data_IF_152584477679
#
_entry.id   IF_152584477679
#
_cell.length_a   1.000
_cell.length_b   1.000
_cell.length_c   1.000
_cell.angle_alpha   90.00
_cell.angle_beta   90.00
_cell.angle_gamma   90.00
#
_symmetry.space_group_name_H-M   'P 1'
#
loop_
_entity.id
_entity.type
_entity.pdbx_description
1 polymer ?
#
# COMPACT_ATOMS: atom_id res chain seq x y z
N UNK A 1 -18.26 14.87 -2.73
CA UNK A 1 -17.72 13.45 -2.40
C UNK A 1 -16.22 12.87 -3.26
N UNK A 2 -15.72 12.61 -2.41
CA UNK A 2 -14.63 11.96 -3.91
C UNK A 2 -14.87 10.40 -4.16
N UNK A 3 -14.72 10.14 -5.23
CA UNK A 3 -15.00 8.97 -5.76
C UNK A 3 -13.92 7.33 -5.26
N UNK A 4 -14.16 6.76 -4.93
CA UNK A 4 -13.30 5.46 -4.33
C UNK A 4 -13.74 4.23 -4.88
N UNK A 5 -13.00 3.82 -5.28
CA UNK A 5 -13.33 2.14 -6.13
C UNK A 5 -13.90 1.66 -4.89
N UNK A 6 -13.77 1.36 -3.95
CA UNK A 6 -13.93 0.71 -2.59
C UNK A 6 -14.02 1.26 -1.54
N UNK A 7 -15.63 1.21 -0.70
CA UNK A 7 -15.54 1.93 0.52
C UNK A 7 -15.69 0.89 1.75
N UNK A 8 -14.62 0.53 2.71
CA UNK A 8 -15.27 -0.05 3.80
C UNK A 8 -15.69 0.59 4.99
N UNK A 9 -16.69 0.56 5.35
CA UNK A 9 -17.62 1.35 6.08
C UNK A 9 -17.15 0.40 8.10
N UNK A 10 -16.60 -0.39 8.05
CA UNK A 10 -16.11 -0.98 9.05
C UNK A 10 -14.99 0.14 9.44
N UNK A 11 -14.27 0.39 8.76
CA UNK A 11 -13.59 1.88 9.00
C UNK A 11 -13.88 2.92 9.91
N UNK A 12 -15.14 3.20 9.70
CA UNK A 12 -15.69 4.17 10.19
C UNK A 12 -15.77 4.56 11.73
N UNK A 13 -15.77 3.00 12.34
CA UNK A 13 -15.30 2.89 13.76
C UNK A 13 -14.50 3.38 14.27
N UNK A 14 -13.23 3.35 13.99
CA UNK A 14 -11.63 3.52 14.08
C UNK A 14 -11.34 5.09 14.43
N UNK A 15 -12.13 5.92 13.66
CA UNK A 15 -12.60 7.17 13.75
C UNK A 15 -13.44 7.51 14.41
N UNK A 16 -14.25 6.65 15.59
CA UNK A 16 -15.44 7.46 16.11
C UNK A 16 -14.50 8.37 17.44
N UNK A 17 -15.17 9.34 18.18
CA UNK A 17 -14.46 10.27 18.94
C UNK A 17 -13.54 11.60 17.67
N UNK A 18 -12.91 11.73 16.96
CA UNK A 18 -12.52 12.05 16.16
C UNK A 18 -12.72 12.75 15.34
N UNK A 19 -12.72 14.68 15.71
CA UNK A 19 -13.65 15.79 14.58
C UNK A 19 -13.49 15.66 13.28
N UNK A 20 -13.91 15.16 12.56
CA UNK A 20 -13.94 15.14 10.95
C UNK A 20 -14.53 15.94 10.18
N UNK A 21 -13.64 16.95 9.35
CA UNK A 21 -14.40 17.97 8.74
C UNK A 21 -14.60 17.66 7.26
N UNK A 22 -15.61 17.21 6.36
CA UNK A 22 -15.65 16.87 5.33
C UNK A 22 -15.95 17.79 4.44
N UNK A 23 -15.30 18.19 3.37
CA UNK A 23 -15.19 19.54 2.66
C UNK A 23 -15.52 19.37 1.27
N UNK A 24 -15.59 19.67 0.01
CA UNK A 24 -16.44 20.04 -0.98
C UNK A 24 -14.82 19.77 -1.93
N UNK A 25 -15.11 18.83 -3.41
CA UNK A 25 -13.88 19.05 -4.01
C UNK A 25 -14.08 18.97 -5.27
N UNK A 26 -13.58 19.53 -6.43
CA UNK A 26 -13.51 19.80 -7.62
C UNK A 26 -13.06 18.74 -8.54
N UNK A 27 -13.82 17.55 -8.79
CA UNK A 27 -12.91 16.40 -9.56
C UNK A 27 -13.26 16.43 -11.14
N UNK A 28 -11.95 16.55 -11.81
CA UNK A 28 -12.32 16.96 -13.38
C UNK A 28 -12.28 15.18 -13.42
N UNK A 29 -12.00 14.20 -12.81
CA UNK A 29 -12.08 12.57 -13.59
C UNK A 29 -13.53 12.59 -13.39
N UNK A 30 -14.13 13.09 -12.81
CA UNK A 30 -16.01 12.96 -12.96
C UNK A 30 -15.93 13.19 -14.58
N UNK A 31 -15.49 13.90 -14.96
CA UNK A 31 -15.82 14.62 -16.44
C UNK A 31 -15.03 13.46 -17.29
N UNK A 32 -13.52 13.04 -16.47
CA UNK A 32 -12.59 12.29 -17.28
C UNK A 32 -13.44 10.54 -17.27
N UNK A 33 -14.04 10.10 -16.35
CA UNK A 33 -14.90 9.22 -16.48
C UNK A 33 -15.62 9.16 -17.19
N UNK A 34 -16.62 9.67 -16.88
CA UNK A 34 -17.68 9.99 -17.91
C UNK A 34 -17.79 9.85 -19.92
N UNK A 35 -16.31 10.44 -19.98
CA UNK A 35 -16.03 10.38 -21.47
C UNK A 35 -15.20 8.64 -21.91
N UNK A 36 -14.95 8.50 -20.88
CA UNK A 36 -13.79 7.32 -21.13
C UNK A 36 -14.87 5.92 -20.67
N UNK A 37 -15.42 6.04 -20.06
CA UNK A 37 -16.09 4.78 -19.45
C UNK A 37 -17.42 4.39 -19.14
N UNK A 38 -18.00 5.60 -19.79
CA UNK A 38 -19.81 5.75 -19.97
C UNK A 38 -20.07 5.81 -18.06
N UNK A 39 -19.46 5.08 -17.22
CA UNK A 39 -19.64 5.16 -15.88
C UNK A 39 -19.07 6.14 -14.98
N UNK A 40 -19.61 6.79 -14.43
CA UNK A 40 -18.51 7.94 -13.36
C UNK A 40 -18.70 7.15 -11.90
N UNK A 41 -18.97 6.54 -11.94
CA UNK A 41 -19.03 5.59 -10.18
C UNK A 41 -17.64 4.55 -10.34
N UNK A 42 -17.32 3.76 -11.84
CA UNK A 42 -15.78 3.41 -12.14
C UNK A 42 -14.80 4.08 -12.11
N UNK A 43 -14.31 4.29 -10.21
CA UNK A 43 -12.66 4.70 -10.14
C UNK A 43 -12.24 4.11 -10.95
N UNK A 44 -10.68 5.12 -11.54
CA UNK A 44 -9.51 4.08 -12.32
C UNK A 44 -8.93 3.07 -11.34
N UNK A 45 -8.57 1.77 -11.85
CA UNK A 45 -7.84 1.07 -10.95
C UNK A 45 -6.39 1.10 -10.62
N UNK A 46 -6.55 0.89 -9.27
CA UNK A 46 -4.93 1.40 -8.83
C UNK A 46 -4.05 0.21 -9.64
N UNK A 47 -2.83 0.98 -10.19
CA UNK A 47 -2.10 -0.35 -10.44
C UNK A 47 -1.99 -0.39 -11.99
N UNK A 48 -2.96 -0.48 -12.76
CA UNK A 48 -3.09 -0.65 -13.89
C UNK A 48 -3.28 0.49 -14.93
N UNK A 49 -2.49 1.34 -15.89
CA UNK A 49 -3.02 1.93 -16.99
C UNK A 49 -3.26 1.42 -17.70
N UNK A 50 -4.33 1.49 -18.25
CA UNK A 50 -4.77 0.94 -19.73
C UNK A 50 -4.08 2.12 -21.28
N UNK A 51 -2.83 1.59 -21.51
CA UNK A 51 -2.44 1.72 -22.61
C UNK A 51 -2.05 1.35 -24.16
N UNK A 52 -3.25 0.18 -24.03
CA UNK A 52 -3.46 -0.64 -25.40
C UNK A 52 -4.44 0.40 -26.19
N UNK A 53 -5.18 1.30 -25.74
CA UNK A 53 -5.95 2.02 -26.63
C UNK A 53 -5.25 3.53 -27.44
N UNK A 54 -6.04 4.25 -28.15
CA UNK A 54 -5.94 5.47 -28.42
C UNK A 54 -6.32 6.76 -27.24
N UNK A 55 -7.34 6.08 -26.99
CA UNK A 55 -7.52 6.64 -25.83
C UNK A 55 -7.61 7.04 -24.53
N UNK A 56 -6.82 5.47 -24.28
CA UNK A 56 -6.29 5.12 -22.89
C UNK A 56 -5.01 6.24 -23.05
N UNK A 57 -4.05 6.38 -24.62
CA UNK A 57 -2.89 6.76 -24.61
C UNK A 57 -3.24 8.81 -24.31
N UNK A 58 -3.79 9.20 -24.50
CA UNK A 58 -4.47 10.62 -24.92
C UNK A 58 -4.59 10.77 -23.66
N UNK A 59 -5.60 10.03 -22.83
CA UNK A 59 -6.10 10.14 -21.28
C UNK A 59 -4.92 10.18 -20.11
N UNK A 60 -3.84 9.05 -20.48
CA UNK A 60 -2.48 9.07 -19.51
C UNK A 60 -1.68 10.19 -19.90
N UNK A 61 -1.87 11.02 -20.98
CA UNK A 61 -0.85 12.35 -21.45
C UNK A 61 -1.76 13.21 -20.47
N UNK A 62 -2.74 13.24 -20.67
CA UNK A 62 -3.19 14.41 -20.24
C UNK A 62 -3.15 14.05 -18.47
N UNK A 63 -3.45 13.07 -17.94
CA UNK A 63 -3.43 12.81 -16.70
C UNK A 63 -2.18 12.86 -15.90
N UNK A 64 -0.50 13.16 -17.02
CA UNK A 64 0.43 13.03 -16.37
C UNK A 64 0.82 14.82 -16.33
N UNK A 65 0.43 15.32 -17.68
CA UNK A 65 0.70 16.30 -17.79
C UNK A 65 0.15 17.74 -17.07
N UNK A 66 -1.28 17.47 -17.14
CA UNK A 66 -2.01 18.62 -16.37
C UNK A 66 -2.78 18.24 -14.96
N UNK A 67 -2.40 17.15 -14.57
CA UNK A 67 -3.38 17.01 -13.37
C UNK A 67 -1.67 16.86 -12.45
N UNK A 68 -1.02 17.51 -12.35
CA UNK A 68 0.27 18.16 -11.22
C UNK A 68 0.00 18.61 -9.92
N UNK A 69 -0.10 18.34 -8.98
CA UNK A 69 0.61 16.92 -8.55
C UNK A 69 -0.12 15.77 -9.02
N UNK A 70 -1.35 15.30 -8.81
CA UNK A 70 -2.25 14.89 -8.92
C UNK A 70 -4.05 15.20 -9.20
N UNK A 71 -4.74 14.41 -9.58
CA UNK A 71 -6.23 15.04 -9.97
C UNK A 71 -6.82 15.39 -8.56
N UNK A 72 -6.33 15.26 -7.66
CA UNK A 72 -7.13 15.82 -6.21
C UNK A 72 -6.64 17.26 -6.00
N UNK A 73 -5.82 17.72 -6.91
CA UNK A 73 -5.56 19.38 -6.53
C UNK A 73 -6.77 20.55 -6.43
N UNK A 74 -7.93 19.87 -7.20
CA UNK A 74 -9.17 20.95 -6.82
C UNK A 74 -9.83 20.58 -5.48
N UNK A 75 -9.03 20.03 -4.78
CA UNK A 75 -9.88 19.82 -3.25
C UNK A 75 -8.85 21.04 -2.55
N UNK A 76 -7.69 21.17 -2.52
CA UNK A 76 -7.05 22.38 -2.14
C UNK A 76 -7.39 23.80 -1.84
N UNK A 77 -8.15 24.21 -2.12
CA UNK A 77 -9.40 25.69 -1.76
C UNK A 77 -10.39 25.57 -0.67
N UNK A 78 -10.87 24.23 -0.98
CA UNK A 78 -12.15 23.96 0.38
C UNK A 78 -11.11 23.30 1.12
N UNK A 79 -10.05 22.13 1.31
CA UNK A 79 -9.45 22.23 2.56
C UNK A 79 -8.93 23.22 2.94
N UNK A 80 -7.64 23.68 2.40
CA UNK A 80 -7.57 25.19 3.07
C UNK A 80 -8.44 26.12 3.86
N UNK A 81 -9.79 26.53 3.33
CA UNK A 81 -10.79 27.28 3.75
C UNK A 81 -11.67 26.96 4.97
N UNK A 82 -11.79 25.34 4.81
CA UNK A 82 -11.76 24.73 6.08
C UNK A 82 -10.71 24.49 7.34
N UNK A 83 -9.94 24.30 7.15
CA UNK A 83 -8.72 24.84 8.36
C UNK A 83 -8.86 25.89 8.89
N UNK A 84 -8.55 26.90 7.99
CA UNK A 84 -8.25 28.38 8.00
C UNK A 84 -9.36 28.22 8.99
N UNK A 85 -10.85 27.93 9.29
CA UNK A 85 -11.87 28.34 10.16
C UNK A 85 -11.17 27.80 11.68
N UNK A 86 -10.60 26.40 11.66
CA UNK A 86 -10.08 25.69 12.99
C UNK A 86 -9.50 26.44 13.19
N UNK A 87 -8.43 27.33 12.51
CA UNK A 87 -6.63 27.38 12.75
C UNK A 87 -6.83 29.00 13.71
N UNK A 88 -8.18 29.66 12.57
CA UNK A 88 -8.75 31.30 13.70
C UNK A 88 -9.55 31.03 15.19
N UNK A 89 -9.95 29.78 15.03
CA UNK A 89 -10.70 29.42 16.29
C UNK A 89 -10.16 28.64 17.26
N UNK A 90 -9.30 28.07 17.10
CA UNK A 90 -8.83 26.80 17.81
C UNK A 90 -7.22 26.75 18.02
N UNK A 91 -6.35 26.81 19.30
CA UNK A 91 -4.82 26.88 19.24
C UNK A 91 -4.45 25.60 18.80
N UNK A 92 -3.87 25.50 17.65
CA UNK A 92 -2.92 24.11 16.71
C UNK A 92 -2.02 24.95 16.91
N UNK A 93 -0.95 23.59 17.65
CA UNK A 93 0.72 24.02 17.66
C UNK A 93 1.05 22.64 16.44
N UNK A 94 0.43 21.68 15.55
CA UNK A 94 1.08 20.96 14.46
C UNK A 94 0.21 20.92 13.79
N UNK A 95 0.61 20.67 12.93
CA UNK A 95 0.09 20.13 11.51
C UNK A 95 0.94 19.26 10.54
N UNK A 96 -0.46 18.23 10.44
CA UNK A 96 0.57 16.77 9.79
C UNK A 96 -0.25 17.15 8.58
N UNK A 97 -0.03 16.39 7.14
CA UNK A 97 -0.26 16.46 5.69
C UNK A 97 0.05 14.57 5.41
N UNK A 98 -0.96 14.36 5.03
CA UNK A 98 -0.07 13.42 4.40
C UNK A 98 -0.51 12.81 3.02
N UNK A 99 0.54 11.96 2.54
CA UNK A 99 0.08 11.77 1.10
C UNK A 99 0.44 10.61 0.89
N UNK A 100 -0.13 9.64 -0.41
CA UNK A 100 -1.10 10.38 -1.63
C UNK A 100 -2.40 10.25 -1.07
N UNK A 101 -2.78 11.57 -1.57
CA UNK A 101 -2.57 12.38 -2.85
C UNK A 101 -2.12 13.49 -2.11
N UNK A 102 -0.93 13.86 -3.23
CA UNK A 102 0.49 14.78 -2.61
C UNK A 102 0.04 16.13 -2.62
N UNK A 103 -1.30 16.64 -3.56
CA UNK A 103 -1.88 17.85 -3.48
C UNK A 103 -2.29 18.55 -2.16
N UNK A 104 -2.48 17.22 -0.87
CA UNK A 104 -2.94 18.14 0.22
C UNK A 104 -1.51 18.37 1.24
N UNK A 105 -0.31 17.62 0.49
CA UNK A 105 1.18 18.94 1.22
C UNK A 105 0.66 20.38 0.57
N UNK A 106 0.30 20.74 -0.79
CA UNK A 106 0.30 22.02 -1.09
C UNK A 106 -1.06 22.68 -0.41
N UNK A 107 -1.82 22.33 -0.06
CA UNK A 107 -2.46 22.50 1.54
C UNK A 107 -2.39 22.77 2.90
N UNK A 108 -1.41 21.79 3.09
CA UNK A 108 -0.54 22.58 4.37
C UNK A 108 0.72 23.33 3.98
N UNK A 109 1.47 23.78 3.08
CA UNK A 109 2.27 24.57 2.79
C UNK A 109 1.59 26.00 2.71
N UNK A 110 -0.04 26.17 2.19
CA UNK A 110 -0.76 27.20 2.23
C UNK A 110 -0.58 27.70 3.96
N UNK A 111 -1.62 26.67 4.83
CA UNK A 111 -1.49 26.89 5.90
C UNK A 111 -0.40 26.79 6.58
N UNK A 112 0.78 26.28 6.43
CA UNK A 112 2.02 26.53 7.24
C UNK A 112 2.35 27.70 7.32
N UNK A 113 2.54 28.44 5.78
CA UNK A 113 3.07 29.40 5.40
C UNK A 113 2.50 31.02 6.21
N UNK A 114 0.64 30.65 6.35
CA UNK A 114 -0.25 31.53 7.26
C UNK A 114 0.05 31.99 8.59
N UNK A 115 0.20 30.96 9.13
CA UNK A 115 -0.05 30.87 10.69
C UNK A 115 1.07 30.14 11.29
N UNK A 116 2.21 30.03 10.68
CA UNK A 116 3.23 29.43 11.17
C UNK A 116 3.25 28.72 11.95
N UNK A 117 3.05 27.38 11.63
CA UNK A 117 2.85 25.93 12.03
C UNK A 117 3.50 25.38 12.05
N UNK A 118 4.06 24.27 13.10
CA UNK A 118 4.68 23.03 13.11
C UNK A 118 4.26 22.09 12.01
N UNK A 119 4.58 22.01 10.76
CA UNK A 119 3.99 21.49 9.40
C UNK A 119 4.63 20.28 9.63
N UNK A 120 4.18 19.33 9.64
CA UNK A 120 5.08 18.06 9.16
C UNK A 120 4.37 17.37 8.00
N UNK A 121 5.05 16.69 7.31
CA UNK A 121 4.56 16.15 5.71
C UNK A 121 4.99 14.63 5.62
N UNK A 122 4.26 13.73 5.87
CA UNK A 122 3.60 12.50 5.77
C UNK A 122 3.88 11.72 4.50
N UNK A 123 5.18 11.21 3.81
CA UNK A 123 4.88 10.49 2.61
C UNK A 123 5.24 8.96 2.78
N UNK A 124 4.13 8.15 2.38
CA UNK A 124 3.63 6.93 2.39
C UNK A 124 4.19 6.81 0.83
N UNK A 125 4.09 6.99 -0.22
CA UNK A 125 4.52 6.85 -1.30
C UNK A 125 5.28 7.73 -2.04
N UNK A 126 6.41 7.50 -2.71
CA UNK A 126 7.42 8.49 -3.55
C UNK A 126 6.00 9.23 -4.11
N UNK A 127 6.61 10.41 -4.33
CA UNK A 127 5.92 11.21 -5.46
C UNK A 127 6.56 11.11 -7.00
N UNK A 128 7.47 12.09 -6.86
CA UNK A 128 8.15 12.22 -8.19
C UNK A 128 8.77 11.07 -8.71
N UNK A 129 9.38 10.03 -8.15
CA UNK A 129 10.13 8.72 -8.32
C UNK A 129 8.93 7.84 -8.20
N UNK A 130 7.73 7.63 -8.11
CA UNK A 130 7.00 6.58 -8.29
C UNK A 130 7.09 6.01 -9.13
N UNK A 131 7.61 4.58 -9.17
CA UNK A 131 7.68 3.25 -10.82
C UNK A 131 6.51 4.45 -11.85
N UNK A 132 5.34 3.94 -12.15
CA UNK A 132 4.48 3.98 -12.84
C UNK A 132 4.33 5.79 -13.33
N UNK A 133 5.20 6.61 -12.68
CA UNK A 133 5.31 8.32 -13.54
C UNK A 133 5.95 7.62 -14.72
N UNK A 134 6.87 6.69 -15.30
CA UNK A 134 7.70 6.22 -16.48
C UNK A 134 6.68 6.49 -17.36
N UNK A 135 5.52 5.46 -17.44
CA UNK A 135 4.41 5.10 -18.18
C UNK A 135 3.50 6.09 -18.37
N UNK A 136 3.68 7.27 -17.73
CA UNK A 136 2.43 8.39 -17.74
C UNK A 136 3.18 9.21 -19.13
N UNK A 137 3.92 9.16 -19.84
CA UNK A 137 4.23 10.18 -21.18
C UNK A 137 4.09 11.46 -20.49
N UNK A 138 5.30 11.77 -19.48
CA UNK A 138 4.95 13.12 -19.07
C UNK A 138 6.51 14.04 -20.30
N UNK A 139 6.08 15.74 -20.05
CA UNK A 139 6.62 15.93 -20.88
C UNK A 139 7.73 17.00 -19.81
N UNK A 140 8.96 17.07 -20.43
CA UNK A 140 10.07 17.66 -19.28
C UNK A 140 9.51 18.72 -18.38
N UNK A 141 9.10 19.44 -19.13
CA UNK A 141 8.27 21.08 -18.01
C UNK A 141 7.36 20.43 -17.19
N UNK A 142 6.48 19.29 -17.21
CA UNK A 142 5.54 18.50 -16.50
C UNK A 142 6.37 17.65 -15.14
N UNK A 143 7.49 17.19 -15.59
CA UNK A 143 8.43 16.96 -14.69
C UNK A 143 9.13 17.29 -13.76
N UNK A 144 9.58 18.99 -14.57
CA UNK A 144 9.91 19.67 -13.77
C UNK A 144 9.85 20.46 -12.25
N UNK A 145 8.15 20.92 -13.48
CA UNK A 145 7.44 21.68 -12.40
C UNK A 145 7.02 20.71 -10.90
N UNK A 146 6.85 19.61 -11.44
CA UNK A 146 6.55 18.35 -10.09
C UNK A 146 7.48 18.04 -9.20
N UNK A 147 8.47 18.22 -10.04
CA UNK A 147 9.91 18.11 -9.09
C UNK A 147 10.33 19.45 -8.06
N UNK A 148 10.29 20.58 -8.92
CA UNK A 148 10.17 21.49 -7.95
C UNK A 148 9.02 21.99 -7.05
N UNK A 149 7.71 21.36 -7.13
CA UNK A 149 6.49 21.53 -5.83
C UNK A 149 6.71 20.78 -4.59
N UNK A 150 7.91 19.14 -5.09
CA UNK A 150 8.00 18.13 -4.28
C UNK A 150 9.42 19.13 -2.87
N UNK A 151 10.51 19.60 -4.10
CA UNK A 151 11.46 20.41 -3.34
C UNK A 151 10.88 21.35 -2.31
N UNK A 152 10.14 22.34 -3.08
CA UNK A 152 9.49 23.36 -1.96
C UNK A 152 8.92 22.74 -0.84
N UNK A 153 8.11 21.63 -0.91
CA UNK A 153 7.55 21.21 0.00
C UNK A 153 8.29 20.34 1.31
N UNK A 154 9.10 19.94 0.41
CA UNK A 154 10.47 18.97 1.42
C UNK A 154 11.11 20.46 2.15
N UNK A 155 11.87 21.44 1.40
CA UNK A 155 12.47 22.80 1.97
C UNK A 155 11.42 23.49 3.25
N UNK A 156 10.05 23.50 3.00
CA UNK A 156 9.42 24.24 3.52
C UNK A 156 8.60 23.74 4.75
N UNK A 157 8.77 22.46 5.48
CA UNK A 157 8.31 21.31 6.10
C UNK A 157 9.14 21.99 7.82
N UNK A 158 8.44 21.31 8.65
CA UNK A 158 9.18 21.41 9.81
C UNK A 158 10.27 19.74 9.86
N UNK A 159 9.36 19.00 9.03
CA UNK A 159 10.45 17.54 9.05
C UNK A 159 9.23 16.68 7.79
N UNK A 160 10.02 15.54 7.93
CA UNK A 160 9.45 14.30 6.65
C UNK A 160 9.30 13.32 7.18
N UNK A 161 7.91 12.49 7.51
CA UNK A 161 8.07 11.22 7.64
C UNK A 161 7.31 10.73 6.32
N UNK A 162 8.76 9.46 6.25
CA UNK A 162 8.48 8.27 5.74
C UNK A 162 8.22 6.95 6.22
N UNK A 163 7.66 5.86 5.16
CA UNK A 163 7.05 4.82 5.85
C UNK A 163 8.29 3.79 6.20
N UNK A 164 9.29 4.05 5.69
CA UNK A 164 10.96 3.25 6.31
C UNK A 164 12.07 4.44 5.73
N UNK A 165 13.00 3.63 6.50
CA UNK A 165 14.15 4.44 6.43
C UNK A 165 14.83 4.12 4.92
N UNK A 166 14.61 3.10 4.14
CA UNK A 166 14.94 3.05 2.91
C UNK A 166 15.29 3.43 1.58
N UNK A 167 15.55 3.39 0.48
CA UNK A 167 15.50 4.31 -0.54
C UNK A 167 15.22 5.34 -0.89
N UNK A 168 13.14 5.20 -0.51
CA UNK A 168 12.51 7.01 -0.39
C UNK A 168 12.71 7.79 0.49
N UNK A 169 12.71 7.41 1.97
CA UNK A 169 13.96 8.12 2.58
C UNK A 169 15.19 8.93 2.11
N UNK A 170 15.62 8.13 1.95
CA UNK A 170 16.82 8.76 1.28
C UNK A 170 17.34 9.44 0.29
N UNK A 171 16.60 8.85 -0.87
CA UNK A 171 16.33 10.37 -1.82
C UNK A 171 15.60 11.32 -1.91
N UNK A 172 14.22 11.51 -0.33
CA UNK A 172 14.14 12.69 -0.04
C UNK A 172 15.08 13.18 0.54
N UNK A 173 15.98 12.94 1.49
CA UNK A 173 17.11 13.16 2.53
C UNK A 173 17.65 13.87 1.82
N UNK A 174 18.02 13.88 0.50
CA UNK A 174 19.13 13.74 -0.75
C UNK A 174 19.18 15.44 -1.07
N UNK A 175 17.24 15.58 -1.13
CA UNK A 175 16.53 16.61 -1.61
C UNK A 175 16.31 18.10 -1.00
N UNK A 176 16.51 17.35 0.31
CA UNK A 176 16.26 18.45 1.58
C UNK A 176 17.19 17.87 2.56
N UNK A 177 18.91 17.97 2.55
CA UNK A 177 19.83 17.27 3.80
C UNK A 177 19.43 18.73 5.07
N UNK A 178 18.94 19.51 4.75
CA UNK A 178 18.73 20.05 6.33
C UNK A 178 17.47 20.02 7.02
N UNK A 179 16.58 19.16 6.41
CA UNK A 179 15.32 18.55 6.99
C UNK A 179 15.36 17.28 8.40
N UNK A 180 14.69 17.22 9.52
CA UNK A 180 14.31 16.47 10.25
C UNK A 180 13.76 15.00 9.43
N UNK A 181 13.65 14.52 9.59
CA UNK A 181 13.27 12.81 8.82
C UNK A 181 13.31 11.85 9.79
N UNK A 182 12.11 11.16 9.99
CA UNK A 182 11.66 10.34 10.66
C UNK A 182 11.35 8.92 9.87
N UNK A 183 11.78 7.83 10.04
CA UNK A 183 11.11 6.34 9.73
C UNK A 183 9.77 6.38 10.00
N UNK A 184 8.61 6.24 9.50
CA UNK A 184 7.23 5.58 10.70
C UNK A 184 6.42 4.49 9.93
N UNK A 185 6.92 3.24 9.69
CA UNK A 185 6.19 2.59 9.41
C UNK A 185 4.35 2.41 9.47
N UNK A 186 4.24 1.66 8.56
CA UNK A 186 2.33 2.02 8.61
C UNK A 186 1.83 1.12 9.93
N UNK A 187 2.76 0.29 10.44
CA UNK A 187 1.67 -0.18 11.79
C UNK A 187 0.43 -1.17 11.02
N UNK A 188 0.56 -2.48 12.37
CA UNK A 188 -0.72 -2.96 12.48
C UNK A 188 -1.28 -2.99 13.55
N UNK A 189 -2.82 -3.19 13.61
CA UNK A 189 -3.60 -2.98 14.45
C UNK A 189 -3.21 -4.20 15.42
N UNK A 190 -2.49 -4.27 16.70
CA UNK A 190 -2.11 -5.44 17.89
C UNK A 190 -3.56 -5.80 18.33
N UNK A 191 -4.40 -4.82 18.44
CA UNK A 191 -6.04 -5.67 19.42
C UNK A 191 -6.46 -5.76 18.60
N UNK A 192 -6.81 -5.57 17.14
CA UNK A 192 -7.86 -6.59 16.20
C UNK A 192 -6.87 -8.00 15.94
N UNK A 193 -5.62 -7.57 16.18
CA UNK A 193 -5.07 -9.15 15.98
C UNK A 193 -4.87 -9.86 16.38
N UNK A 194 -5.13 -9.38 18.08
CA UNK A 194 -5.46 -10.38 18.96
C UNK A 194 -6.81 -10.77 19.13
N UNK A 195 -7.40 -10.02 18.96
CA UNK A 195 -9.09 -10.39 19.59
C UNK A 195 -9.31 -11.07 18.07
N UNK A 196 -8.70 -11.15 16.71
CA UNK A 196 -9.58 -11.66 16.20
C UNK A 196 -8.78 -13.43 15.95
N UNK A 197 -9.77 -14.13 15.61
CA UNK A 197 -9.84 -15.76 15.76
C UNK A 197 -9.31 -16.07 14.31
N UNK A 198 -8.96 -17.61 14.30
CA UNK A 198 -8.25 -17.56 13.07
C UNK A 198 -9.91 -18.44 12.67
N UNK A 199 -9.88 -18.40 11.35
CA UNK A 199 -10.85 -18.69 10.55
C UNK A 199 -10.60 -20.61 10.87
N UNK A 200 -11.94 -21.72 10.49
CA UNK A 200 -11.60 -23.00 10.35
C UNK A 200 -10.20 -23.43 9.44
N UNK A 201 -9.23 -24.18 9.96
CA UNK A 201 -8.75 -24.76 9.19
C UNK A 201 -9.06 -25.52 8.15
N UNK A 202 -8.75 -26.15 6.84
CA UNK A 202 -8.77 -26.39 5.85
C UNK A 202 -8.10 -28.01 5.98
N UNK A 203 -8.30 -28.96 5.47
CA UNK A 203 -7.59 -30.29 5.41
C UNK A 203 -6.26 -30.24 4.00
N UNK A 204 -5.36 -30.32 4.55
CA UNK A 204 -4.16 -30.36 3.94
C UNK A 204 -3.74 -28.88 4.02
N UNK A 205 -2.62 -28.36 2.85
CA UNK A 205 -1.66 -26.91 3.47
C UNK A 205 -2.56 -25.96 3.04
N UNK A 206 -2.44 -25.29 3.34
CA UNK A 206 -3.75 -24.03 3.12
C UNK A 206 -2.40 -23.11 2.98
N UNK A 207 -2.64 -22.08 1.90
CA UNK A 207 -1.40 -20.80 1.35
C UNK A 207 -3.20 -19.74 1.07
N UNK A 208 -2.51 -18.46 1.54
CA UNK A 208 -3.27 -17.57 1.26
C UNK A 208 -2.83 -16.46 0.87
N UNK A 209 -3.57 -15.70 0.01
CA UNK A 209 -2.85 -14.06 -0.31
C UNK A 209 -4.22 -12.89 -0.12
N UNK A 210 -4.02 -12.01 0.49
CA UNK A 210 -4.59 -10.83 0.74
C UNK A 210 -4.14 -9.89 -0.37
N UNK A 211 -4.77 -8.92 -0.70
CA UNK A 211 -4.66 -7.57 -0.92
C UNK A 211 -5.09 -7.31 -2.61
N UNK A 212 -4.76 -6.54 -2.96
CA UNK A 212 -4.34 -6.01 -4.54
C UNK A 212 -3.40 -7.02 -5.14
N UNK A 213 -4.10 -8.14 -5.80
CA UNK A 213 -3.61 -8.83 -7.01
C UNK A 213 -3.41 -8.23 -8.65
N UNK A 214 -2.42 -8.09 -9.45
CA UNK A 214 -2.60 -6.93 -10.79
C UNK A 214 -1.68 -8.29 -11.40
N UNK A 215 -1.53 -8.17 -12.94
CA UNK A 215 -0.71 -8.62 -13.77
C UNK A 215 0.91 -7.99 -13.98
N UNK A 216 1.15 -6.91 -12.87
CA UNK A 216 2.35 -6.58 -12.76
C UNK A 216 3.04 -7.31 -11.42
N UNK A 217 2.69 -8.55 -11.14
CA UNK A 217 3.18 -8.77 -9.53
C UNK A 217 3.86 -10.49 -9.92
N UNK A 218 4.59 -10.66 -9.28
CA UNK A 218 5.62 -12.06 -9.63
C UNK A 218 4.44 -13.57 -9.28
N UNK A 219 3.06 -13.50 -9.47
CA UNK A 219 2.40 -14.57 -8.91
C UNK A 219 2.57 -15.71 -10.09
N UNK A 220 2.69 -15.62 -10.94
CA UNK A 220 2.70 -16.86 -12.29
C UNK A 220 3.59 -18.06 -12.04
N UNK A 221 4.73 -17.58 -11.45
CA UNK A 221 5.88 -18.35 -11.43
C UNK A 221 5.42 -19.16 -9.88
N UNK A 222 4.51 -18.33 -8.90
CA UNK A 222 4.22 -19.59 -7.74
C UNK A 222 2.91 -20.58 -8.23
N UNK A 223 2.23 -19.84 -9.09
CA UNK A 223 1.21 -21.08 -9.45
C UNK A 223 1.77 -22.03 -10.28
N UNK A 224 3.01 -21.90 -11.27
CA UNK A 224 3.39 -22.97 -11.68
C UNK A 224 4.05 -24.07 -10.69
N UNK A 225 4.68 -23.39 -9.43
CA UNK A 225 5.02 -23.95 -8.56
C UNK A 225 3.90 -24.95 -7.53
N UNK A 226 2.98 -24.31 -7.49
CA UNK A 226 1.69 -25.17 -6.77
C UNK A 226 1.38 -26.06 -7.63
N UNK A 227 1.10 -25.80 -8.65
CA UNK A 227 0.87 -26.90 -9.94
C UNK A 227 1.57 -28.46 -9.77
N UNK A 228 3.24 -27.67 -10.01
CA UNK A 228 3.68 -29.69 -9.65
C UNK A 228 3.67 -30.03 -8.23
N UNK A 229 3.57 -29.30 -7.18
CA UNK A 229 3.52 -29.67 -5.67
C UNK A 229 2.01 -30.29 -5.67
N UNK A 230 0.60 -29.87 -6.00
CA UNK A 230 -0.31 -30.46 -6.56
C UNK A 230 -0.40 -32.14 -6.76
N UNK A 231 0.51 -32.21 -7.65
CA UNK A 231 0.84 -33.67 -7.48
C UNK A 231 1.02 -34.83 -6.70
N UNK A 232 1.25 -34.27 -5.66
CA UNK A 232 1.55 -34.97 -4.13
C UNK A 232 0.91 -34.77 -3.13
N UNK A 233 -0.04 -33.42 -3.03
CA UNK A 233 -0.14 -33.26 -1.79
C UNK A 233 -1.80 -32.33 -1.71
N UNK A 234 -2.63 -32.60 -0.96
CA UNK A 234 -3.50 -31.45 -1.20
C UNK A 234 -3.18 -30.44 -0.82
N UNK A 235 -3.32 -29.23 -1.56
CA UNK A 235 -3.09 -27.74 -1.40
C UNK A 235 -4.68 -27.00 -1.68
N UNK A 236 -4.99 -25.84 -1.13
CA UNK A 236 -6.02 -24.80 -0.92
C UNK A 236 -5.28 -23.22 -1.05
N UNK A 237 -5.99 -22.83 -1.96
CA UNK A 237 -5.40 -21.15 -2.34
C UNK A 237 -6.37 -20.46 -2.46
N UNK A 238 -6.77 -19.73 -0.97
CA UNK A 238 -8.02 -18.67 -0.80
C UNK A 238 -6.60 -17.73 -1.32
N UNK A 239 -7.81 -16.44 -2.26
CA UNK A 239 -7.22 -15.42 -2.66
C UNK A 239 -8.19 -14.01 -1.87
N UNK A 240 -8.27 -13.42 -1.18
CA UNK A 240 -8.93 -12.01 -0.87
C UNK A 240 -8.70 -10.84 -1.57
N UNK A 241 -9.39 -9.87 -1.44
CA UNK A 241 -9.47 -8.75 -1.79
C UNK A 241 -9.27 -8.23 -3.67
N UNK A 242 -8.97 -7.23 -3.99
CA UNK A 242 -9.32 -6.44 -5.30
C UNK A 242 -7.87 -7.01 -6.21
N UNK A 243 -9.22 -8.06 -7.16
CA UNK A 243 -8.79 -8.98 -8.06
C UNK A 243 -9.26 -8.99 -8.91
N UNK A 244 -8.48 -8.69 -10.20
CA UNK A 244 -9.30 -8.90 -11.41
C UNK A 244 -10.22 -10.26 -11.69
N UNK A 245 -11.14 -10.20 -11.94
CA UNK A 245 -11.77 -11.66 -12.50
C UNK A 245 -11.15 -12.65 -13.46
N UNK A 246 -10.62 -11.93 -14.63
CA UNK A 246 -9.38 -12.42 -15.41
C UNK A 246 -8.58 -13.17 -14.96
N UNK A 247 -8.27 -12.87 -14.44
CA UNK A 247 -6.99 -13.06 -13.54
C UNK A 247 -7.24 -14.38 -12.52
N UNK A 248 -8.04 -14.04 -12.16
CA UNK A 248 -9.24 -15.56 -11.01
C UNK A 248 -9.17 -16.32 -11.70
N UNK A 249 -9.70 -16.49 -12.78
CA UNK A 249 -10.14 -17.39 -14.10
C UNK A 249 -8.95 -18.12 -14.45
N UNK A 250 -7.58 -17.20 -14.70
CA UNK A 250 -6.70 -17.73 -15.20
C UNK A 250 -5.82 -18.84 -14.33
N UNK A 251 -5.71 -18.12 -12.71
CA UNK A 251 -5.26 -19.46 -11.48
C UNK A 251 -5.69 -20.13 -11.58
N UNK A 252 -7.09 -20.30 -11.87
CA UNK A 252 -8.27 -21.66 -11.47
C UNK A 252 -7.79 -22.68 -12.52
N UNK A 253 -8.01 -22.38 -13.84
CA UNK A 253 -7.45 -22.82 -14.94
C UNK A 253 -5.76 -23.70 -15.04
N UNK A 254 -5.02 -22.88 -14.15
CA UNK A 254 -3.76 -23.19 -14.49
C UNK A 254 -3.36 -23.93 -12.86
N UNK A 255 -4.16 -24.29 -11.93
CA UNK A 255 -4.12 -24.84 -10.75
C UNK A 255 -5.61 -26.40 -10.72
N UNK A 256 -5.97 -26.73 -11.86
CA UNK A 256 -6.92 -28.08 -11.92
C UNK A 256 -7.15 -28.88 -10.63
N UNK A 257 -5.68 -28.92 -9.84
CA UNK A 257 -5.76 -30.51 -8.67
C UNK A 257 -6.01 -29.49 -7.56
N UNK A 258 -5.98 -28.05 -7.29
CA UNK A 258 -5.76 -27.59 -6.32
C UNK A 258 -7.13 -26.58 -5.71
N UNK A 259 -7.45 -26.87 -4.76
CA UNK A 259 -8.87 -25.67 -4.39
C UNK A 259 -8.48 -24.04 -4.48
N UNK A 260 -8.81 -23.67 -5.68
CA UNK A 260 -8.72 -21.92 -5.76
C UNK A 260 -10.09 -21.25 -5.33
N UNK A 261 -9.87 -20.97 -3.98
CA UNK A 261 -11.46 -20.10 -3.35
C UNK A 261 -11.04 -18.32 -3.73
N UNK A 262 -12.02 -17.34 -4.20
CA UNK A 262 -11.62 -16.26 -4.32
C UNK A 262 -13.12 -15.61 -3.32
N UNK A 263 -12.18 -14.92 -2.08
CA UNK A 263 -13.13 -14.41 -1.43
C UNK A 263 -13.60 -13.24 -1.35
N UNK A 264 -13.29 -12.46 -2.91
CA UNK A 264 -13.67 -11.24 -2.51
C UNK A 264 -12.85 -10.07 -2.08
N UNK A 265 -13.71 -8.80 -1.76
CA UNK A 265 -13.24 -7.88 -0.61
C UNK A 265 -13.89 -8.35 0.72
N UNK A 266 -13.04 -8.99 2.16
CA UNK A 266 -12.98 -8.65 2.95
C UNK A 266 -13.26 -7.67 4.13
N UNK A 267 -13.97 -7.81 4.87
CA UNK A 267 -13.80 -6.87 5.95
C UNK A 267 -12.67 -7.09 6.60
N UNK A 268 -11.84 -6.10 7.75
CA UNK A 268 -10.76 -6.35 7.89
C UNK A 268 -10.70 -7.35 9.07
N UNK A 269 -11.38 -7.58 10.31
CA UNK A 269 -11.38 -8.75 11.10
C UNK A 269 -11.25 -9.97 10.27
N UNK A 270 -12.31 -10.20 9.01
CA UNK A 270 -12.36 -11.53 8.32
C UNK A 270 -10.67 -11.81 7.44
N UNK A 271 -10.88 -11.10 7.20
CA UNK A 271 -8.95 -10.65 5.81
C UNK A 271 -8.05 -11.44 7.12
N UNK A 272 -8.12 -10.90 8.23
CA UNK A 272 -7.32 -11.53 9.51
C UNK A 272 -7.34 -12.75 9.85
N UNK A 273 -8.77 -13.58 10.35
CA UNK A 273 -9.18 -14.80 10.58
C UNK A 273 -8.84 -15.75 9.33
N UNK A 274 -8.81 -15.04 8.08
CA UNK A 274 -8.51 -15.82 6.91
C UNK A 274 -6.89 -15.85 7.23
N UNK A 275 -6.14 -15.37 7.32
CA UNK A 275 -4.34 -15.09 7.08
C UNK A 275 -4.23 -15.93 8.40
N UNK A 276 -4.55 -16.16 9.58
CA UNK A 276 -4.58 -16.79 10.53
C UNK A 276 -4.97 -18.28 10.40
N UNK A 277 -5.33 -18.35 9.85
CA UNK A 277 -5.84 -19.49 8.85
C UNK A 277 -4.75 -20.74 8.31
N UNK A 278 -3.91 -19.83 7.71
CA UNK A 278 -2.95 -19.95 6.22
C UNK A 278 -1.78 -21.37 7.13
N UNK A 279 -1.68 -22.45 6.30
CA UNK A 279 -0.08 -22.89 6.87
C UNK A 279 0.77 -22.07 6.34
N UNK A 280 1.09 -21.05 5.15
CA UNK A 280 1.59 -20.28 4.30
C UNK A 280 0.92 -18.59 3.40
N UNK A 281 1.55 -18.06 4.18
CA UNK A 281 1.01 -16.13 3.36
C UNK A 281 1.82 -15.93 2.11
N UNK A 282 1.25 -15.49 1.23
CA UNK A 282 1.63 -15.22 -0.17
C UNK A 282 1.97 -13.53 -0.27
N UNK A 283 2.97 -13.06 -0.75
CA UNK A 283 3.24 -11.49 -0.92
C UNK A 283 3.79 -11.34 -2.06
N UNK A 284 3.55 -10.66 -3.32
CA UNK A 284 3.95 -10.55 -4.34
C UNK A 284 4.29 -9.21 -3.84
N UNK A 285 5.44 -8.62 -4.75
CA UNK A 285 5.74 -7.45 -4.65
C UNK A 285 5.69 -6.72 -6.19
N UNK A 286 5.03 -5.18 -6.86
CA UNK A 286 4.75 -4.87 -7.75
C UNK A 286 6.71 -4.84 -8.51
N UNK A 287 6.13 -4.89 -9.85
CA UNK A 287 7.28 -4.79 -10.45
C UNK A 287 7.88 -3.20 -10.72
N UNK A 288 9.30 -2.89 -10.23
CA UNK A 288 9.59 -1.45 -10.02
C UNK A 288 8.90 -0.97 -9.02
N UNK A 289 8.61 -1.35 -8.10
CA UNK A 289 8.24 -0.80 -6.43
C UNK A 289 9.49 -1.57 -5.66
N UNK A 290 10.13 -2.43 -5.69
CA UNK A 290 10.89 -3.19 -4.99
C UNK A 290 11.63 -2.47 -3.66
N UNK A 291 12.34 -1.90 -4.41
CA UNK A 291 13.07 -0.95 -3.34
C UNK A 291 12.46 0.38 -2.39
N UNK A 292 11.27 0.59 -3.19
CA UNK A 292 10.58 2.08 -2.59
C UNK A 292 9.76 1.58 -1.40
N UNK A 293 9.24 0.83 -1.20
CA UNK A 293 7.88 0.61 -0.90
C UNK A 293 7.73 -1.10 0.26
N UNK A 294 7.15 -0.22 1.30
CA UNK A 294 7.22 -2.11 2.49
C UNK A 294 5.54 -1.89 2.41
N UNK A 295 5.08 -3.25 1.78
CA UNK A 295 3.41 -2.78 1.71
C UNK A 295 2.79 -3.13 3.26
N UNK A 296 2.18 -2.21 3.54
CA UNK A 296 1.49 -2.64 4.70
C UNK A 296 0.53 -3.82 5.18
N UNK A 297 0.39 -4.69 4.10
CA UNK A 297 -0.10 -6.14 4.47
C UNK A 297 1.41 -6.97 5.46
N UNK A 298 2.24 -6.27 4.59
CA UNK A 298 3.40 -7.15 4.97
C UNK A 298 3.31 -7.28 6.69
N UNK A 299 3.48 -6.47 7.31
CA UNK A 299 3.44 -5.72 8.87
C UNK A 299 2.18 -6.77 9.45
N UNK A 300 1.11 -6.68 9.15
CA UNK A 300 -0.08 -7.43 9.42
C UNK A 300 0.23 -9.22 9.26
N UNK A 301 0.72 -9.52 7.96
CA UNK A 301 1.24 -10.87 7.81
C UNK A 301 2.56 -11.34 9.15
N UNK A 302 3.36 -10.32 9.39
CA UNK A 302 4.67 -10.88 10.26
C UNK A 302 3.92 -11.14 11.97
N UNK A 303 2.41 -10.04 12.01
CA UNK A 303 1.64 -10.26 12.86
C UNK A 303 0.89 -11.25 13.16
N UNK A 304 0.93 -12.13 11.98
CA UNK A 304 -0.40 -13.40 12.10
C UNK A 304 0.79 -14.94 12.94
N UNK A 305 1.87 -14.33 13.40
CA UNK A 305 2.76 -15.82 13.14
C UNK A 305 3.22 -17.03 12.32
N UNK A 306 2.17 -16.46 10.89
CA UNK A 306 2.14 -17.89 9.86
C UNK A 306 3.41 -17.47 9.33
N UNK A 307 3.90 -18.57 8.45
CA UNK A 307 5.00 -18.55 7.68
C UNK A 307 4.83 -17.81 6.39
N UNK A 308 5.94 -16.94 5.80
CA UNK A 308 5.62 -16.06 4.81
C UNK A 308 6.35 -16.07 3.51
N UNK A 309 5.98 -16.42 2.57
CA UNK A 309 7.34 -16.34 1.20
C UNK A 309 6.22 -14.95 0.23
N UNK A 310 7.41 -14.13 0.23
CA UNK A 310 7.45 -12.91 -0.41
C UNK A 310 7.77 -13.07 -1.94
N UNK A 311 7.39 -12.71 -2.95
CA UNK A 311 8.44 -12.62 -4.13
C UNK A 311 8.34 -11.58 -4.93
N UNK A 312 10.08 -11.10 -4.75
CA UNK A 312 10.65 -10.12 -5.24
C UNK A 312 12.46 -9.60 -4.88
N UNK A 313 12.87 -8.54 -5.05
CA UNK A 313 14.04 -8.66 -4.81
C UNK A 313 14.70 -9.08 -3.70
N UNK A 314 15.21 -9.91 -2.69
CA UNK A 314 16.28 -10.31 -1.70
C UNK A 314 17.08 -9.18 -1.08
N UNK A 315 17.43 -8.18 -2.18
CA UNK A 315 18.35 -7.26 -1.50
C UNK A 315 17.39 -5.58 -0.77
N UNK A 316 16.13 -6.17 -1.70
CA UNK A 316 15.29 -4.63 -0.94
C UNK A 316 14.71 -4.11 0.04
N UNK A 317 14.13 -3.33 0.24
CA UNK A 317 14.36 -2.93 2.14
C UNK A 317 13.12 -3.82 2.68
N UNK A 318 12.17 -4.48 1.95
CA UNK A 318 11.12 -5.16 2.40
C UNK A 318 11.68 -6.61 2.57
N UNK A 319 12.48 -7.02 2.18
CA UNK A 319 13.32 -8.18 2.13
C UNK A 319 14.34 -7.99 3.88
N UNK A 320 15.05 -6.87 3.99
CA UNK A 320 15.40 -6.85 4.89
C UNK A 320 14.01 -6.67 6.11
N UNK A 321 13.20 -6.04 5.69
CA UNK A 321 12.16 -6.35 6.94
C UNK A 321 11.48 -7.69 7.04
N UNK A 322 11.33 -8.47 6.12
CA UNK A 322 11.42 -9.90 6.21
C UNK A 322 12.36 -10.75 6.87
N UNK A 323 13.47 -10.66 6.80
CA UNK A 323 14.52 -10.96 7.71
C UNK A 323 14.40 -10.97 9.23
N UNK A 324 13.63 -9.84 9.79
CA UNK A 324 13.24 -9.64 11.02
C UNK A 324 12.38 -11.16 11.68
N UNK A 325 11.81 -11.73 10.53
CA UNK A 325 10.86 -12.83 11.18
C UNK A 325 11.70 -14.02 11.09
N UNK A 326 11.60 -15.12 11.64
CA UNK A 326 12.06 -16.63 11.75
C UNK A 326 11.45 -17.20 10.92
N UNK A 327 10.77 -17.49 10.01
CA UNK A 327 9.64 -17.86 9.16
C UNK A 327 9.39 -17.01 7.93
N UNK A 328 10.16 -15.68 7.41
CA UNK A 328 9.61 -14.71 6.44
C UNK A 328 10.95 -14.82 5.17
N UNK A 329 10.15 -15.07 4.27
CA UNK A 329 11.48 -15.55 2.95
C UNK A 329 11.16 -14.25 2.20
N UNK A 330 12.17 -13.61 1.63
CA UNK A 330 12.04 -13.11 -0.16
C UNK A 330 12.71 -14.18 -1.02
N UNK A 331 12.28 -14.17 -2.26
CA UNK A 331 12.70 -14.78 -3.22
C UNK A 331 12.43 -14.07 -4.74
N UNK A 332 13.81 -14.00 -5.28
CA UNK A 332 13.63 -13.92 -6.83
C UNK A 332 12.21 -14.43 -7.33
N UNK A 333 11.64 -13.30 -8.40
CA UNK A 333 10.37 -14.18 -9.27
C UNK A 333 10.91 -15.48 -10.32
N UNK A 334 11.90 -15.62 -10.68
CA UNK A 334 12.50 -16.49 -11.68
C UNK A 334 12.81 -17.72 -10.59
N UNK A 335 13.53 -17.66 -9.51
CA UNK A 335 14.09 -18.83 -8.57
C UNK A 335 12.86 -19.65 -8.28
N UNK A 336 12.37 -20.50 -8.37
CA UNK A 336 11.40 -21.45 -8.85
C UNK A 336 11.79 -22.56 -8.05
N UNK A 337 12.96 -22.80 -8.31
CA UNK A 337 13.76 -23.92 -7.48
C UNK A 337 14.12 -23.45 -5.71
N UNK A 338 14.09 -22.32 -5.42
CA UNK A 338 13.95 -21.48 -4.11
C UNK A 338 12.86 -22.13 -3.70
N UNK A 339 11.76 -21.51 -4.47
CA UNK A 339 10.62 -21.41 -4.02
C UNK A 339 9.92 -22.93 -3.50
N UNK A 340 10.02 -23.36 -4.28
CA UNK A 340 9.83 -25.17 -4.22
C UNK A 340 10.10 -25.82 -3.28
N UNK A 341 11.46 -25.51 -3.29
CA UNK A 341 12.04 -25.64 -1.65
C UNK A 341 11.65 -25.72 -0.44
N UNK A 342 10.74 -23.96 -0.67
CA UNK A 342 10.65 -23.75 1.01
C UNK A 342 9.20 -24.21 1.21
N UNK A 343 8.25 -24.45 0.02
CA UNK A 343 7.49 -24.70 -0.23
C UNK A 343 6.63 -26.01 0.50
N UNK A 344 7.60 -26.80 -0.34
CA UNK A 344 7.88 -28.32 -0.21
C UNK A 344 8.08 -28.92 1.31
N UNK A 345 9.28 -27.77 1.96
CA UNK A 345 9.95 -28.10 3.28
C UNK A 345 9.14 -27.97 4.39
N UNK A 346 7.56 -26.70 4.25
CA UNK A 346 6.60 -26.51 5.07
C UNK A 346 6.04 -28.13 4.72
N UNK A 347 5.53 -28.76 3.65
CA UNK A 347 4.46 -29.61 3.53
C UNK A 347 5.00 -30.81 4.05
N UNK A 348 6.04 -31.19 4.30
CA UNK A 348 6.58 -31.94 5.08
C UNK A 348 6.73 -32.20 6.63
N UNK A 349 6.70 -30.88 7.08
CA UNK A 349 6.62 -30.74 8.63
C UNK A 349 5.16 -31.34 9.31
N UNK A 350 5.05 -32.39 9.98
CA UNK A 350 4.35 -32.55 11.02
C UNK A 350 3.43 -31.72 11.76
N UNK A 351 4.90 -30.41 12.15
CA UNK A 351 4.02 -28.72 13.09
C UNK A 351 4.46 -27.94 12.29
N UNK A 352 3.73 -26.68 11.83
CA UNK A 352 4.24 -25.85 11.34
C UNK A 352 4.58 -24.78 11.80
N UNK A 353 5.84 -24.29 11.68
CA UNK A 353 6.70 -23.31 12.36
C UNK A 353 5.99 -22.06 12.53
N UNK A 354 6.12 -21.38 13.49
CA UNK A 354 5.58 -20.04 13.80
C UNK A 354 6.41 -18.77 13.47
N UNK A 355 6.36 -18.27 12.89
CA UNK A 355 6.79 -16.80 12.65
C UNK A 355 7.13 -15.79 13.60
N UNK A 356 8.59 -15.69 14.31
CA UNK A 356 8.29 -14.75 15.40
C UNK A 356 9.13 -13.83 14.80
N UNK A 357 8.53 -12.85 15.70
CA UNK A 357 9.43 -11.73 15.26
C UNK A 357 9.43 -10.69 16.72
N UNK A 358 10.94 -10.76 17.25
CA UNK A 358 11.06 -10.34 17.98
C UNK A 358 10.35 -8.68 18.47
N UNK A 359 11.13 -7.80 17.46
CA UNK A 359 10.20 -6.58 17.67
C UNK A 359 8.61 -6.03 17.17
N UNK A 360 8.15 -7.14 16.80
CA UNK A 360 6.99 -7.35 16.58
C UNK A 360 5.57 -5.82 17.38
N UNK A 361 6.26 -5.89 18.29
CA UNK A 361 5.01 -4.96 19.28
C UNK A 361 5.21 -3.39 19.17
N UNK A 362 6.85 -3.18 18.76
CA UNK A 362 7.37 -2.00 18.11
C UNK A 362 6.24 -1.38 16.94
N UNK A 363 5.64 -2.33 16.47
CA UNK A 363 5.42 -1.81 14.98
C UNK A 363 3.70 -1.92 15.18
N UNK A 364 3.40 -1.80 16.61
CA UNK A 364 2.04 -1.84 16.56
C UNK A 364 1.31 0.19 15.97
N UNK A 365 0.12 0.10 15.66
CA UNK A 365 -0.24 1.41 15.42
C UNK A 365 -0.08 2.32 16.81
N UNK A 366 -0.57 1.97 17.70
CA UNK A 366 -0.07 2.15 19.40
C UNK A 366 1.18 2.89 19.60
N UNK A 367 2.21 2.27 19.71
CA UNK A 367 3.49 1.45 19.84
C UNK A 367 4.08 3.20 18.57
N UNK A 368 4.03 3.12 17.45
CA UNK A 368 4.42 4.09 16.39
C UNK A 368 3.54 5.28 16.43
N UNK A 369 1.96 5.02 16.86
CA UNK A 369 1.43 6.36 16.96
C UNK A 369 2.21 7.27 18.35
N UNK A 370 2.29 6.79 19.74
CA UNK A 370 3.15 7.10 20.49
C UNK A 370 4.46 7.55 20.19
N UNK A 371 5.38 6.71 19.46
CA UNK A 371 6.41 7.75 18.63
C UNK A 371 6.78 8.74 18.30
N UNK A 372 5.65 8.79 17.06
CA UNK A 372 5.09 10.01 15.98
C UNK A 372 4.89 11.19 17.27
N UNK A 373 4.16 10.92 18.36
CA UNK A 373 3.90 12.32 19.52
C UNK A 373 5.31 12.71 19.98
N UNK A 374 6.14 11.72 20.24
CA UNK A 374 7.19 12.38 21.07
C UNK A 374 8.31 13.19 20.11
N UNK A 375 8.28 12.90 18.86
CA UNK A 375 9.02 13.02 17.76
C UNK A 375 8.92 14.21 17.22
N UNK A 376 7.50 14.75 17.38
CA UNK A 376 6.69 15.66 16.40
C UNK A 376 6.08 16.69 17.52
N UNK A 377 5.82 16.63 18.76
CA UNK A 377 5.10 17.53 19.48
C UNK A 377 6.43 17.90 20.39
#
# INVERSE_FOLDING_TARGET
QASYPVLDLSLMKEVEGIRIIKTKTREPLRWYSRLISGNPQKGIPQGEIQTSSIFGKVATYIRGNFFIPDARKGWIPFAVRAAQKVLRQEKIQCLITTGPPHSTHLAGLQLASQFELKWWVDFRDPWTDIFYNKQMRRTHKSQAKDAALEKRILQNAKGVITTTAGELHQRLQQKAPEQTFIALPNGYDAELMRNTEAAPKKKGFHIVFTGLLTRNQAYARVVEVLQELSQGHILHFSLAGNINPSLIAEIKKSLPKVEVEYHGYLPHAQAIALMKSANLLLNFIFKGAETQMISGKLLEYMATEVPILSLGDPTSTAAQFLSQGSQAWMVEEEDTTTMKRYIKGMLEQKKQPKNKTPQLEEWSRAALTKRLVNEVL
#
